data_IF_812397188038
#
_entry.id   IF_812397188038
#
_cell.length_a   1.000
_cell.length_b   1.000
_cell.length_c   1.000
_cell.angle_alpha   90.00
_cell.angle_beta   90.00
_cell.angle_gamma   90.00
#
_symmetry.space_group_name_H-M   'P 1'
#
loop_
_entity.id
_entity.type
_entity.pdbx_description
1 polymer ?
#
# COMPACT_ATOMS: atom_id res chain seq x y z
N UNK A 1 2.66 -12.67 11.76
CA UNK A 1 3.96 -12.67 10.74
C UNK A 1 5.21 -11.77 10.45
N UNK A 2 6.04 -12.28 10.63
CA UNK A 2 7.01 -10.73 10.39
C UNK A 2 7.00 -11.18 8.98
N UNK A 3 7.05 -9.88 8.39
CA UNK A 3 7.31 -9.80 6.61
C UNK A 3 9.14 -10.16 6.42
N UNK A 4 9.94 -10.25 6.94
CA UNK A 4 11.32 -10.59 7.29
C UNK A 4 11.98 -11.24 8.02
N UNK A 5 12.34 -12.47 8.40
CA UNK A 5 13.35 -12.69 9.03
C UNK A 5 15.21 -13.28 8.58
N UNK A 6 14.54 -11.77 8.08
CA UNK A 6 16.51 -11.08 7.33
C UNK A 6 16.93 -9.76 7.90
N UNK A 7 18.40 -9.99 7.96
CA UNK A 7 19.00 -9.34 8.41
C UNK A 7 19.06 -7.48 7.81
N UNK A 8 18.61 -6.16 8.27
CA UNK A 8 18.75 -5.00 7.17
C UNK A 8 19.15 -4.69 6.48
N UNK A 9 20.58 -5.57 6.31
CA UNK A 9 21.83 -4.96 5.34
C UNK A 9 20.88 -6.05 4.23
N UNK A 10 20.68 -7.28 4.19
CA UNK A 10 19.98 -8.58 3.44
C UNK A 10 18.80 -7.96 2.98
N UNK A 11 17.98 -7.33 3.79
CA UNK A 11 16.63 -6.61 2.78
C UNK A 11 17.00 -5.60 2.11
N UNK A 12 18.36 -4.30 2.35
CA UNK A 12 18.58 -3.33 1.39
C UNK A 12 19.26 -4.11 0.26
N UNK A 13 19.78 -5.22 0.53
CA UNK A 13 20.46 -5.46 -0.69
C UNK A 13 19.86 -6.42 -1.98
N UNK A 14 18.63 -6.90 -1.35
CA UNK A 14 17.58 -7.26 -1.80
C UNK A 14 16.45 -6.38 -2.73
N UNK A 15 16.53 -5.71 -1.79
CA UNK A 15 15.80 -4.33 -2.59
C UNK A 15 16.74 -3.02 -3.81
N UNK A 16 17.80 -3.14 -3.53
CA UNK A 16 18.64 -2.53 -4.49
C UNK A 16 18.42 -3.26 -5.60
N UNK A 17 19.27 -4.67 -5.97
CA UNK A 17 19.17 -5.86 -6.98
C UNK A 17 17.74 -5.62 -7.40
N UNK A 18 16.74 -5.86 -6.81
CA UNK A 18 15.45 -5.92 -7.38
C UNK A 18 15.09 -4.26 -8.29
N UNK A 19 15.75 -2.99 -8.16
CA UNK A 19 15.35 -2.03 -8.44
C UNK A 19 16.22 -2.24 -9.70
N UNK A 20 16.87 -2.53 -10.03
CA UNK A 20 17.79 -2.66 -11.11
C UNK A 20 16.52 -3.64 -12.20
N UNK A 21 16.45 -4.66 -11.85
CA UNK A 21 15.05 -5.14 -12.79
C UNK A 21 13.76 -4.34 -12.85
N UNK A 22 13.05 -3.39 -11.78
CA UNK A 22 12.30 -2.73 -12.24
C UNK A 22 12.88 -1.22 -12.95
N UNK A 23 13.69 -0.81 -12.63
CA UNK A 23 14.23 -0.21 -14.14
C UNK A 23 14.14 -0.29 -15.47
N UNK A 24 14.32 -1.44 -15.54
CA UNK A 24 14.62 -2.17 -16.91
C UNK A 24 13.24 -2.17 -17.99
N UNK A 25 11.91 -2.81 -17.04
CA UNK A 25 10.89 -2.87 -17.55
C UNK A 25 10.49 -1.73 -18.49
N UNK A 26 9.81 -1.93 -18.88
CA UNK A 26 8.90 -0.58 -19.99
C UNK A 26 7.74 -0.13 -19.27
N UNK A 27 6.79 0.91 -19.89
CA UNK A 27 5.90 1.66 -18.93
C UNK A 27 4.94 0.66 -18.83
N UNK A 28 4.57 -0.03 -19.94
CA UNK A 28 3.59 -1.04 -20.61
C UNK A 28 3.55 -2.13 -19.19
N UNK A 29 4.97 -2.21 -19.02
CA UNK A 29 4.74 -3.75 -17.94
C UNK A 29 4.69 -3.09 -16.81
N UNK A 30 5.28 -1.78 -16.16
CA UNK A 30 5.29 -1.18 -15.06
C UNK A 30 3.54 -1.09 -14.29
N UNK A 31 2.60 -0.50 -15.87
CA UNK A 31 1.81 -0.15 -15.73
C UNK A 31 0.70 -1.66 -15.51
N UNK A 32 0.88 -2.31 -16.19
CA UNK A 32 0.36 -3.36 -15.69
C UNK A 32 0.38 -4.30 -15.00
N UNK A 33 1.81 -4.09 -14.02
CA UNK A 33 2.13 -4.26 -12.47
C UNK A 33 1.22 -3.38 -11.53
N UNK A 34 1.06 -2.49 -11.68
CA UNK A 34 0.05 -1.20 -11.05
C UNK A 34 -1.35 -1.78 -10.97
N UNK A 35 -1.49 -2.07 -12.08
CA UNK A 35 -2.94 -2.66 -12.78
C UNK A 35 -3.52 -3.80 -11.96
N UNK A 36 -2.94 -4.94 -11.98
CA UNK A 36 -2.57 -6.16 -11.26
C UNK A 36 -2.64 -5.66 -9.76
N UNK A 37 -2.27 -4.89 -8.96
CA UNK A 37 -2.23 -4.26 -7.85
C UNK A 37 -3.48 -3.33 -7.39
N UNK A 38 -3.79 -3.25 -8.36
CA UNK A 38 -5.21 -2.44 -7.81
C UNK A 38 -6.31 -3.14 -7.92
N UNK A 39 -7.00 -4.01 -8.84
CA UNK A 39 -7.25 -5.78 -9.28
C UNK A 39 -6.83 -6.34 -8.10
N UNK A 40 -6.77 -6.61 -7.70
CA UNK A 40 -6.28 -7.60 -6.20
C UNK A 40 -6.53 -6.86 -5.07
N UNK A 41 -6.54 -5.53 -5.16
CA UNK A 41 -7.08 -4.85 -3.66
C UNK A 41 -8.24 -4.79 -3.82
N UNK A 42 -8.83 -4.36 -5.19
CA UNK A 42 -10.54 -4.63 -4.96
C UNK A 42 -10.57 -5.22 -5.00
N UNK A 43 -10.82 -6.78 -5.26
CA UNK A 43 -11.11 -8.11 -5.27
C UNK A 43 -11.09 -8.80 -3.75
N UNK A 44 -9.96 -8.24 -3.20
CA UNK A 44 -9.79 -8.23 -1.97
C UNK A 44 -10.54 -7.40 -0.60
N UNK A 45 -11.13 -6.47 -0.78
CA UNK A 45 -11.85 -5.22 -0.46
C UNK A 45 -12.67 -5.77 1.23
N UNK A 46 -13.62 -7.31 0.98
CA UNK A 46 -13.76 -7.57 2.20
C UNK A 46 -13.11 -8.02 2.84
N UNK A 47 -12.05 -8.91 2.59
CA UNK A 47 -10.81 -9.22 3.54
C UNK A 47 -9.90 -8.29 4.01
N UNK A 48 -9.47 -7.37 3.50
CA UNK A 48 -9.16 -6.01 4.09
C UNK A 48 -9.65 -5.38 5.29
N UNK A 49 -10.99 -4.63 4.97
CA UNK A 49 -11.90 -4.06 5.77
C UNK A 49 -12.62 -5.08 6.83
N UNK A 50 -12.29 -6.91 6.98
CA UNK A 50 -12.74 -7.17 7.81
C UNK A 50 -11.10 -7.03 8.63
N UNK A 51 -10.05 -7.53 8.81
CA UNK A 51 -8.76 -7.11 8.89
C UNK A 51 -8.59 -5.85 9.57
N UNK A 52 -8.74 -4.65 9.17
CA UNK A 52 -8.90 -3.64 9.44
C UNK A 52 -10.44 -3.05 10.58
N UNK A 53 -11.24 -3.69 10.92
CA UNK A 53 -11.64 -3.70 11.84
C UNK A 53 -11.70 -4.41 13.05
N UNK A 54 -10.57 -5.58 12.76
CA UNK A 54 -9.94 -5.94 14.23
C UNK A 54 -8.85 -5.16 14.55
N UNK A 55 -8.01 -4.57 13.77
CA UNK A 55 -7.20 -3.44 13.85
C UNK A 55 -8.06 -2.31 14.76
N UNK A 56 -8.92 -1.88 13.85
CA UNK A 56 -9.56 -0.84 14.67
C UNK A 56 -10.25 -1.10 16.15
N UNK A 57 -10.68 -2.02 16.30
CA UNK A 57 -11.16 -2.55 17.77
C UNK A 57 -9.69 -2.47 18.54
N UNK A 58 -8.57 -3.37 18.41
CA UNK A 58 -7.55 -2.87 19.23
C UNK A 58 -7.28 -1.98 19.37
N UNK A 59 -7.16 -0.61 18.11
CA UNK A 59 -6.91 0.66 18.20
C UNK A 59 -7.77 1.87 19.24
N UNK A 60 -9.09 1.07 19.35
CA UNK A 60 -10.10 1.68 20.12
C UNK A 60 -9.96 1.81 21.49
N UNK A 61 -9.62 0.53 22.00
CA UNK A 61 -9.03 -0.28 23.55
C UNK A 61 -7.71 0.55 23.66
N UNK A 62 -7.21 0.90 23.23
CA UNK A 62 -5.66 1.80 23.32
C UNK A 62 -6.18 3.42 23.44
N UNK A 63 -6.77 3.73 22.42
CA UNK A 63 -7.37 4.66 22.86
C UNK A 63 -7.89 5.12 24.20
N UNK A 64 -8.65 4.42 24.53
CA UNK A 64 -9.86 4.34 26.01
C UNK A 64 -8.77 4.34 27.33
N UNK A 65 -7.39 3.71 26.97
CA UNK A 65 -6.49 3.51 27.79
C UNK A 65 -5.70 5.23 27.68
N UNK A 66 -5.67 5.41 27.09
CA UNK A 66 -4.71 6.78 26.79
C UNK A 66 -3.14 6.37 25.85
N UNK A 67 -3.18 5.08 25.81
CA UNK A 67 -1.93 4.93 24.75
C UNK A 67 -1.50 5.72 23.36
N UNK A 68 -3.15 6.21 22.74
CA UNK A 68 -3.41 6.21 21.57
C UNK A 68 -4.16 7.40 21.20
N UNK A 69 -4.19 8.57 20.34
CA UNK A 69 -5.03 9.32 20.22
C UNK A 69 -6.44 9.17 19.27
N UNK A 70 -7.27 9.53 19.93
CA UNK A 70 -8.86 9.46 18.68
C UNK A 70 -8.64 9.63 17.59
N UNK A 71 -7.72 10.71 17.26
CA UNK A 71 -7.68 11.48 15.74
C UNK A 71 -6.52 10.03 14.88
N UNK A 72 -5.60 9.61 15.68
CA UNK A 72 -5.00 8.78 14.90
C UNK A 72 -6.02 7.19 14.66
N UNK A 73 -6.76 6.97 15.48
CA UNK A 73 -7.75 5.96 15.47
C UNK A 73 -8.63 6.06 14.14
N UNK A 74 -9.68 7.11 14.08
CA UNK A 74 -10.28 7.51 12.79
C UNK A 74 -8.80 7.60 11.77
N UNK A 75 -7.72 7.97 11.70
CA UNK A 75 -7.13 7.42 10.39
C UNK A 75 -6.77 6.41 10.09
N UNK A 76 -7.30 5.61 10.71
CA UNK A 76 -6.87 4.23 10.30
C UNK A 76 -8.00 3.20 9.98
N UNK A 77 -9.10 3.88 9.74
CA UNK A 77 -10.79 3.58 9.36
C UNK A 77 -10.29 3.27 7.57
N UNK A 78 -10.15 2.43 7.11
CA UNK A 78 -10.49 2.27 5.73
C UNK A 78 -11.91 1.87 5.41
N UNK A 79 -13.02 1.97 6.21
CA UNK A 79 -14.28 1.60 5.98
C UNK A 79 -14.81 2.88 5.97
N UNK A 80 -13.82 4.07 6.17
CA UNK A 80 -15.20 5.22 5.53
C UNK A 80 -15.35 4.96 4.77
N UNK A 81 -16.71 5.95 4.02
CA UNK A 81 -17.03 5.87 2.76
C UNK A 81 -16.11 6.69 2.05
N UNK A 82 -16.21 5.82 0.65
CA UNK A 82 -15.16 6.40 -0.12
C UNK A 82 -13.36 6.56 0.03
N UNK A 83 -13.03 6.16 0.74
CA UNK A 83 -11.64 6.01 1.47
C UNK A 83 -10.98 4.52 0.57
N UNK A 84 -11.60 3.70 0.65
CA UNK A 84 -11.20 2.63 -0.07
C UNK A 84 -10.73 2.26 -1.44
N UNK A 85 -12.17 3.32 -1.74
CA UNK A 85 -12.44 3.93 -3.38
C UNK A 85 -11.03 4.63 -3.83
N UNK A 86 -10.83 5.19 -2.73
CA UNK A 86 -9.83 7.01 -3.33
C UNK A 86 -8.25 6.05 -2.99
N UNK A 87 -8.07 5.65 -2.01
CA UNK A 87 -7.00 4.46 -2.25
C UNK A 87 -6.64 3.98 -3.67
N UNK A 88 -7.64 3.26 -4.22
CA UNK A 88 -7.66 2.67 -5.64
C UNK A 88 -7.54 3.29 -6.34
N UNK A 89 -8.19 4.76 -6.58
CA UNK A 89 -8.02 5.71 -7.38
C UNK A 89 -6.84 6.59 -7.62
N UNK A 90 -5.99 6.38 -6.26
CA UNK A 90 -4.75 6.79 -6.25
C UNK A 90 -3.52 5.59 -6.92
N UNK A 91 -3.95 4.49 -6.97
CA UNK A 91 -2.99 3.53 -8.20
C UNK A 91 -3.04 3.72 -9.49
N UNK A 92 -4.08 4.15 -9.75
CA UNK A 92 -5.03 4.46 -11.04
C UNK A 92 -3.80 5.81 -11.44
N UNK A 93 -4.27 7.06 -10.47
CA UNK A 93 -3.52 7.91 -11.14
C UNK A 93 -2.10 8.06 -10.91
N UNK A 94 -1.16 7.31 -10.39
CA UNK A 94 0.08 6.90 -10.55
C UNK A 94 0.63 6.00 -11.80
N UNK A 95 -0.18 5.29 -12.51
CA UNK A 95 -0.12 4.41 -13.60
C UNK A 95 -0.66 5.63 -14.96
N UNK A 96 -1.35 6.78 -14.40
CA UNK A 96 -0.89 7.75 -15.65
C UNK A 96 -0.29 9.02 -15.88
N UNK A 97 0.83 8.58 -14.58
CA UNK A 97 1.88 9.60 -14.85
C UNK A 97 2.58 9.85 -15.47
N UNK A 98 3.57 10.52 -16.40
CA UNK A 98 4.45 10.51 -17.30
C UNK A 98 5.39 9.49 -16.55
N UNK A 99 5.95 8.68 -17.79
CA UNK A 99 7.36 7.20 -17.26
C UNK A 99 8.32 8.28 -17.24
N UNK A 100 9.12 8.19 -16.10
CA UNK A 100 10.04 8.95 -15.81
C UNK A 100 10.75 8.75 -16.28
N UNK A 101 11.43 7.55 -16.73
CA UNK A 101 12.36 6.69 -17.67
C UNK A 101 12.33 7.12 -18.89
N UNK A 102 11.30 7.83 -19.58
CA UNK A 102 11.22 8.86 -21.05
C UNK A 102 11.35 10.06 -21.03
N UNK A 103 11.36 10.46 -20.15
CA UNK A 103 11.62 12.00 -19.81
C UNK A 103 12.79 12.83 -20.43
N UNK A 104 12.23 13.87 -21.56
CA UNK A 104 13.32 14.02 -22.13
C UNK A 104 13.75 15.67 -21.64
N UNK A 105 15.22 16.03 -21.21
CA UNK A 105 15.40 16.91 -21.04
C UNK A 105 15.86 18.19 -21.89
#
# INVERSE_FOLDING_TARGET
MSLTNNSPEDVAKAASISSLTLARLSVDERNHALRKVHDALRDAKSEILESNAKDLALAAKAAEDGELSQSLVKRLDLGKPGKFEDMLQGILDVEDLDDPGTRKY
#
